data_IF_285187440136
#
_entry.id   IF_285187440136
#
_cell.length_a   1.000
_cell.length_b   1.000
_cell.length_c   1.000
_cell.angle_alpha   90.00
_cell.angle_beta   90.00
_cell.angle_gamma   90.00
#
_symmetry.space_group_name_H-M   'P 1'
#
loop_
_entity.id
_entity.type
_entity.pdbx_description
1 polymer ?
#
# COMPACT_ATOMS: atom_id res chain seq x y z
N UNK A 1 -52.39 23.15 -17.48
CA UNK A 1 -51.39 21.80 -17.25
C UNK A 1 -52.33 20.91 -16.06
N UNK A 2 -52.13 19.54 -15.61
CA UNK A 2 -52.06 19.00 -14.46
C UNK A 2 -51.80 19.94 -13.24
N UNK A 3 -52.33 19.89 -12.43
CA UNK A 3 -51.78 20.12 -10.95
C UNK A 3 -50.59 19.79 -10.22
N UNK A 4 -50.78 18.50 -10.30
CA UNK A 4 -49.58 17.53 -10.00
C UNK A 4 -47.92 17.76 -10.96
N UNK A 5 -47.79 18.33 -11.65
CA UNK A 5 -46.38 18.58 -12.94
C UNK A 5 -46.05 19.85 -11.84
N UNK A 6 -46.81 21.17 -11.46
CA UNK A 6 -46.14 22.25 -10.50
C UNK A 6 -45.30 22.15 -9.80
N UNK A 7 -44.89 21.11 -8.56
CA UNK A 7 -44.02 20.87 -8.01
C UNK A 7 -42.49 20.60 -8.25
N UNK A 8 -42.73 20.19 -9.76
CA UNK A 8 -41.50 19.74 -10.10
C UNK A 8 -41.11 21.29 -10.68
N UNK A 9 -41.73 22.05 -11.29
CA UNK A 9 -41.73 23.28 -11.68
C UNK A 9 -41.32 24.33 -10.81
N UNK A 10 -41.81 24.13 -9.51
CA UNK A 10 -41.63 25.18 -8.24
C UNK A 10 -40.12 25.08 -7.69
N UNK A 11 -39.14 23.47 -8.14
CA UNK A 11 -38.52 22.98 -7.54
C UNK A 11 -37.34 23.59 -8.67
N UNK A 12 -37.18 23.47 -9.27
CA UNK A 12 -36.64 24.46 -10.63
C UNK A 12 -36.52 25.83 -10.03
N UNK A 13 -37.53 26.50 -10.19
CA UNK A 13 -37.63 27.80 -9.49
C UNK A 13 -37.07 28.53 -8.52
N UNK A 14 -36.93 27.51 -7.03
CA UNK A 14 -36.48 28.00 -6.18
C UNK A 14 -34.70 27.69 -6.71
N UNK A 15 -34.44 26.78 -7.31
CA UNK A 15 -32.74 26.60 -7.68
C UNK A 15 -32.64 27.05 -8.84
N UNK A 16 -33.12 28.19 -9.38
CA UNK A 16 -32.57 29.48 -10.46
C UNK A 16 -32.79 28.44 -12.14
N UNK A 17 -32.74 27.25 -12.04
CA UNK A 17 -32.48 26.93 -13.15
C UNK A 17 -33.76 26.96 -13.97
N UNK A 18 -34.95 27.71 -14.19
CA UNK A 18 -36.38 27.34 -14.98
C UNK A 18 -35.82 28.13 -15.98
N UNK A 19 -36.00 27.38 -16.90
CA UNK A 19 -36.00 27.38 -18.56
C UNK A 19 -37.20 29.16 -18.47
N UNK A 20 -36.97 29.82 -19.00
CA UNK A 20 -37.52 31.42 -19.13
C UNK A 20 -39.22 31.04 -20.27
N UNK A 21 -39.24 29.83 -20.75
CA UNK A 21 -40.64 29.54 -21.16
C UNK A 21 -41.51 28.49 -20.21
N UNK A 22 -40.79 27.92 -19.44
CA UNK A 22 -41.52 26.81 -18.11
C UNK A 22 -42.12 28.32 -17.71
N UNK A 23 -41.53 29.50 -16.86
CA UNK A 23 -41.87 30.54 -16.82
C UNK A 23 -42.77 30.86 -16.84
N UNK A 24 -42.97 31.44 -17.84
CA UNK A 24 -44.65 32.06 -18.57
C UNK A 24 -45.70 30.81 -18.59
N UNK A 25 -45.39 29.24 -18.41
CA UNK A 25 -46.73 28.18 -18.32
C UNK A 25 -47.07 27.99 -16.74
N UNK A 26 -45.87 28.41 -15.75
CA UNK A 26 -46.08 28.23 -14.07
C UNK A 26 -46.79 29.81 -13.84
N UNK A 27 -46.23 31.06 -14.16
CA UNK A 27 -47.13 32.22 -14.07
C UNK A 27 -48.73 31.74 -14.81
N UNK A 28 -48.48 31.32 -15.88
CA UNK A 28 -50.25 31.37 -16.70
C UNK A 28 -50.86 30.25 -15.27
N UNK A 29 -50.38 29.47 -14.83
CA UNK A 29 -51.40 28.22 -14.07
C UNK A 29 -51.72 29.04 -12.75
N UNK A 30 -50.42 29.66 -12.13
CA UNK A 30 -50.84 30.24 -10.94
C UNK A 30 -52.07 31.38 -11.02
N UNK A 31 -52.00 32.18 -12.08
CA UNK A 31 -52.69 33.33 -12.28
C UNK A 31 -54.64 32.20 -12.45
N UNK A 32 -54.59 30.99 -12.49
CA UNK A 32 -55.55 29.70 -12.79
C UNK A 32 -55.81 29.05 -11.60
N UNK A 33 -54.98 28.76 -11.06
CA UNK A 33 -55.19 27.76 -9.69
C UNK A 33 -54.81 28.56 -8.01
N UNK A 34 -55.76 28.56 -7.48
CA UNK A 34 -55.75 29.23 -6.04
C UNK A 34 -54.81 28.36 -5.12
N UNK A 35 -55.05 26.92 -5.18
CA UNK A 35 -54.47 26.49 -4.32
C UNK A 35 -52.89 26.43 -4.87
N UNK A 36 -52.49 26.02 -5.70
CA UNK A 36 -51.26 26.58 -6.13
C UNK A 36 -50.24 27.78 -5.62
N UNK A 37 -51.06 28.51 -6.19
CA UNK A 37 -50.79 30.18 -5.25
C UNK A 37 -49.80 30.28 -3.92
N UNK A 38 -51.72 29.63 -3.03
CA UNK A 38 -51.41 29.72 -2.06
C UNK A 38 -49.89 28.61 -1.25
N UNK A 39 -49.64 27.50 -2.13
CA UNK A 39 -48.34 26.42 -2.14
C UNK A 39 -47.36 27.57 -1.91
N UNK A 40 -46.81 28.13 -3.49
CA UNK A 40 -46.09 29.57 -3.69
C UNK A 40 -45.52 30.10 -2.53
N UNK A 41 -47.06 31.12 -1.94
CA UNK A 41 -46.54 32.01 -0.70
C UNK A 41 -46.61 31.16 0.47
N UNK A 42 -47.05 30.11 0.44
CA UNK A 42 -46.11 29.24 1.98
C UNK A 42 -44.54 29.12 1.77
N UNK A 43 -44.34 28.46 1.17
CA UNK A 43 -42.84 28.55 0.15
C UNK A 43 -41.75 29.16 0.83
N UNK A 44 -42.08 30.75 -0.22
CA UNK A 44 -41.33 31.90 -0.07
C UNK A 44 -41.35 32.04 1.47
N UNK A 45 -42.52 32.09 2.16
CA UNK A 45 -42.64 32.51 3.64
C UNK A 45 -41.06 31.67 4.83
N UNK A 46 -41.74 30.41 3.91
CA UNK A 46 -40.74 29.87 4.77
C UNK A 46 -39.26 30.06 4.39
N UNK A 47 -38.86 30.04 3.20
CA UNK A 47 -37.46 30.52 2.74
C UNK A 47 -36.94 32.09 3.73
N UNK A 48 -37.64 33.29 3.63
CA UNK A 48 -37.63 34.21 4.09
C UNK A 48 -36.93 34.01 5.93
N UNK A 49 -38.06 32.79 6.98
CA UNK A 49 -37.63 32.04 7.79
C UNK A 49 -36.41 31.49 7.96
N UNK A 50 -35.96 30.77 7.18
CA UNK A 50 -34.88 29.94 6.91
C UNK A 50 -33.52 30.99 7.29
N UNK A 51 -33.93 32.12 6.07
CA UNK A 51 -32.87 32.90 6.00
C UNK A 51 -32.45 33.68 7.20
N UNK A 52 -33.28 34.34 8.04
CA UNK A 52 -33.43 34.63 9.30
C UNK A 52 -33.06 33.73 10.05
N UNK A 53 -33.03 32.44 10.20
CA UNK A 53 -32.46 31.38 11.04
C UNK A 53 -31.11 31.43 11.19
N UNK A 54 -30.59 31.95 12.68
CA UNK A 54 -29.23 32.05 12.97
C UNK A 54 -28.98 30.89 14.34
N UNK A 55 -27.72 30.30 14.13
CA UNK A 55 -27.16 29.09 15.00
C UNK A 55 -27.47 30.06 15.98
N UNK A 56 -27.95 29.66 17.46
CA UNK A 56 -27.89 29.94 18.86
C UNK A 56 -26.98 29.00 19.36
N UNK A 57 -26.26 29.71 20.18
CA UNK A 57 -25.10 28.48 20.73
C UNK A 57 -26.04 27.80 21.90
N UNK A 58 -26.10 26.51 21.80
CA UNK A 58 -26.56 25.50 22.79
C UNK A 58 -26.01 25.59 24.04
N UNK A 59 -27.04 26.00 25.08
CA UNK A 59 -26.60 26.28 26.34
C UNK A 59 -25.82 24.98 27.12
N UNK A 60 -24.89 25.48 28.22
CA UNK A 60 -24.06 24.90 28.77
C UNK A 60 -24.22 23.22 29.30
N UNK A 61 -25.75 22.49 29.23
CA UNK A 61 -26.32 21.56 29.98
C UNK A 61 -25.99 20.13 28.92
N UNK A 62 -24.81 20.96 27.52
CA UNK A 62 -25.45 19.72 26.68
C UNK A 62 -23.75 18.92 27.13
N UNK A 63 -23.52 18.48 27.89
CA UNK A 63 -22.19 17.61 28.65
C UNK A 63 -21.43 17.07 27.54
N UNK A 64 -22.49 16.38 26.63
CA UNK A 64 -21.84 15.04 25.78
C UNK A 64 -20.65 15.43 24.69
N UNK A 65 -20.55 16.96 24.42
CA UNK A 65 -19.79 17.47 23.60
C UNK A 65 -18.69 18.43 24.23
N UNK A 66 -18.67 18.18 25.57
CA UNK A 66 -17.67 19.05 26.23
C UNK A 66 -16.66 17.68 26.92
N UNK A 67 -17.10 16.48 26.76
CA UNK A 67 -16.71 15.31 26.97
C UNK A 67 -15.41 15.43 25.95
N UNK A 68 -15.88 15.21 24.63
CA UNK A 68 -15.15 14.63 23.41
C UNK A 68 -14.13 15.62 23.08
N UNK A 69 -14.41 17.14 23.20
CA UNK A 69 -13.31 18.49 23.77
C UNK A 69 -12.27 17.96 24.40
N UNK A 70 -12.74 17.80 25.60
CA UNK A 70 -11.76 17.27 26.95
C UNK A 70 -10.66 16.43 26.60
N UNK A 71 -10.89 15.40 25.66
CA UNK A 71 -9.80 14.16 25.17
C UNK A 71 -9.39 14.65 24.30
N UNK A 72 -9.33 15.79 22.98
CA UNK A 72 -8.77 15.90 22.07
C UNK A 72 -8.15 17.34 22.29
N UNK A 73 -8.56 18.04 22.88
CA UNK A 73 -7.71 18.99 23.69
C UNK A 73 -6.20 18.84 24.00
N UNK A 74 -5.22 18.82 22.73
CA UNK A 74 -4.05 19.46 23.41
C UNK A 74 -3.97 20.66 24.16
N UNK A 75 -3.34 20.60 25.16
CA UNK A 75 -3.19 21.62 25.85
C UNK A 75 -2.80 23.28 25.33
N UNK A 76 -3.64 23.76 24.95
CA UNK A 76 -3.48 24.69 24.45
C UNK A 76 -2.06 25.48 25.35
N UNK A 77 -1.05 25.65 25.61
CA UNK A 77 -0.10 25.97 26.36
C UNK A 77 -0.32 28.32 26.35
N UNK A 78 -1.02 28.44 26.57
CA UNK A 78 -1.00 30.12 26.77
C UNK A 78 -0.03 30.10 28.07
N UNK A 79 1.58 30.04 28.08
CA UNK A 79 2.27 30.68 28.56
C UNK A 79 1.92 31.61 28.71
N UNK A 80 1.41 32.06 29.75
CA UNK A 80 0.95 33.60 30.52
C UNK A 80 2.26 33.96 30.99
N UNK A 81 2.42 35.36 30.67
CA UNK A 81 3.82 35.98 30.87
C UNK A 81 4.36 35.83 31.95
N UNK A 82 3.35 35.79 33.26
CA UNK A 82 3.46 35.78 35.00
C UNK A 82 3.83 34.39 34.85
N UNK A 83 3.12 33.05 33.80
CA UNK A 83 3.76 31.97 34.48
C UNK A 83 5.26 31.33 34.07
N UNK A 84 5.94 32.55 33.93
CA UNK A 84 7.81 32.41 33.01
C UNK A 84 8.40 33.16 34.52
N UNK A 85 7.77 34.16 34.89
CA UNK A 85 8.23 34.48 36.31
C UNK A 85 8.34 33.30 37.80
N UNK A 86 7.40 32.25 37.81
CA UNK A 86 7.17 31.29 38.67
C UNK A 86 8.16 30.59 38.64
N UNK A 87 9.27 30.30 37.15
CA UNK A 87 10.24 29.40 37.51
C UNK A 87 11.61 29.90 37.65
N UNK A 88 11.71 31.74 38.05
CA UNK A 88 12.75 32.39 38.55
C UNK A 88 13.27 32.06 39.54
N UNK A 89 12.82 31.73 40.77
CA UNK A 89 13.22 30.97 41.82
C UNK A 89 13.59 29.64 42.01
N UNK A 90 13.01 28.92 41.57
CA UNK A 90 13.44 27.32 40.83
C UNK A 90 14.92 27.22 40.20
N UNK A 91 15.01 28.12 38.91
CA UNK A 91 15.94 28.13 38.29
C UNK A 91 17.01 28.90 38.71
N UNK A 92 17.15 29.73 39.62
CA UNK A 92 18.16 30.38 40.47
C UNK A 92 18.55 29.15 41.50
N UNK A 93 17.63 28.45 42.62
CA UNK A 93 17.80 27.35 43.27
C UNK A 93 18.78 26.28 42.73
N UNK A 94 18.20 25.95 41.31
CA UNK A 94 18.95 25.27 40.63
C UNK A 94 20.46 25.25 40.29
N UNK A 95 20.31 26.79 39.73
CA UNK A 95 21.93 27.14 39.31
C UNK A 95 22.57 26.96 40.08
N UNK A 96 22.45 27.81 41.81
CA UNK A 96 22.89 27.66 42.95
C UNK A 96 23.58 25.85 43.14
N UNK A 97 22.16 25.22 43.24
CA UNK A 97 23.26 23.64 43.37
C UNK A 97 23.91 22.96 42.56
N UNK A 98 24.19 23.13 41.20
CA UNK A 98 25.11 23.46 40.19
C UNK A 98 26.30 23.47 40.26
N UNK A 99 26.33 24.94 40.91
CA UNK A 99 27.60 25.63 41.36
C UNK A 99 27.87 25.03 42.25
N UNK A 100 27.68 24.44 43.04
CA UNK A 100 27.68 23.64 44.59
C UNK A 100 28.13 22.56 44.04
N UNK A 101 27.86 21.50 43.06
CA UNK A 101 27.85 19.98 42.92
C UNK A 101 29.36 20.53 41.99
N UNK A 102 29.62 21.02 40.62
CA UNK A 102 30.92 21.36 40.42
C UNK A 102 32.07 22.10 40.87
N UNK A 103 31.55 22.36 42.00
CA UNK A 103 32.70 23.25 42.97
C UNK A 103 33.42 24.11 42.28
N UNK A 104 32.69 25.38 41.22
CA UNK A 104 32.98 26.36 40.42
C UNK A 104 34.02 27.39 41.32
N UNK A 105 34.85 26.94 40.70
CA UNK A 105 35.96 28.49 41.75
C UNK A 105 36.15 29.20 40.15
N UNK A 106 35.45 30.72 40.93
CA UNK A 106 35.77 32.11 39.98
C UNK A 106 36.68 32.76 40.17
N UNK A 107 37.59 32.91 39.47
CA UNK A 107 38.91 34.27 39.80
C UNK A 107 38.92 34.87 39.22
N UNK A 108 39.03 36.22 40.13
CA UNK A 108 39.30 37.61 39.34
C UNK A 108 40.28 37.83 39.21
N UNK A 109 41.12 37.63 38.31
CA UNK A 109 42.63 38.73 38.16
C UNK A 109 42.45 39.91 37.45
N UNK A 110 43.48 40.77 37.59
CA UNK A 110 43.58 41.74 36.75
C UNK A 110 43.64 41.46 35.58
N UNK A 111 43.92 40.14 34.56
CA UNK A 111 44.23 40.02 33.56
C UNK A 111 42.77 39.36 32.87
N UNK A 112 42.00 39.29 33.90
CA UNK A 112 40.11 39.02 33.01
C UNK A 112 39.81 37.75 33.74
N UNK A 113 38.43 37.09 33.41
CA UNK A 113 37.63 36.72 34.30
C UNK A 113 37.85 35.17 33.99
N UNK A 114 38.59 34.00 34.93
CA UNK A 114 38.38 32.53 34.67
C UNK A 114 37.64 31.99 35.57
N UNK A 115 36.90 30.79 34.45
CA UNK A 115 35.87 30.14 35.78
C UNK A 115 36.43 28.51 35.54
N UNK A 116 36.71 27.79 36.92
CA UNK A 116 37.20 26.99 36.53
C UNK A 116 36.12 25.87 36.95
N UNK A 117 36.03 24.61 36.52
CA UNK A 117 35.22 23.32 36.71
C UNK A 117 35.78 22.26 37.01
N UNK A 118 35.98 22.35 38.46
CA UNK A 118 36.43 20.85 39.07
C UNK A 118 37.62 20.91 39.18
N UNK A 119 38.69 21.22 40.43
CA UNK A 119 39.81 21.48 41.06
C UNK A 119 40.09 20.23 41.70
N UNK A 120 40.68 19.53 40.12
CA UNK A 120 42.22 18.19 40.32
C UNK A 120 41.88 17.29 39.33
N UNK A 121 43.53 17.67 38.67
CA UNK A 121 43.96 16.55 37.67
C UNK A 121 44.14 15.37 38.16
N UNK A 122 43.67 15.08 38.88
CA UNK A 122 43.66 13.60 39.24
C UNK A 122 42.47 12.71 38.83
N UNK A 123 41.34 13.74 38.81
CA UNK A 123 39.99 13.45 38.40
C UNK A 123 40.13 13.36 36.98
N UNK A 124 40.32 14.37 36.26
CA UNK A 124 40.62 14.32 34.38
C UNK A 124 41.31 13.04 34.20
N UNK A 125 42.36 12.49 34.77
CA UNK A 125 43.26 11.08 34.74
C UNK A 125 42.49 9.70 34.38
N UNK A 126 41.57 10.25 35.79
CA UNK A 126 40.82 8.59 36.09
C UNK A 126 39.41 8.72 34.97
N UNK A 127 38.95 10.16 34.73
CA UNK A 127 38.06 9.87 33.94
C UNK A 127 38.10 9.73 32.57
N UNK A 128 39.70 10.44 32.01
CA UNK A 128 40.12 9.00 30.77
C UNK A 128 40.56 7.79 30.67
N UNK A 129 40.51 7.16 31.47
CA UNK A 129 40.96 5.63 32.08
C UNK A 129 39.67 4.65 31.72
N UNK A 130 38.29 5.38 32.91
CA UNK A 130 36.92 5.07 32.27
C UNK A 130 36.65 5.27 30.47
N UNK A 131 37.19 5.93 29.95
CA UNK A 131 36.16 6.37 28.81
C UNK A 131 37.46 5.33 27.91
N UNK A 132 37.82 4.97 27.64
CA UNK A 132 39.06 4.03 27.59
C UNK A 132 38.65 2.41 27.65
N UNK A 133 38.18 2.11 29.03
CA UNK A 133 37.92 1.09 29.44
C UNK A 133 36.06 1.03 28.77
N UNK A 134 35.59 2.44 28.48
CA UNK A 134 34.39 2.11 27.90
C UNK A 134 34.57 1.47 26.04
N UNK A 135 35.27 2.31 25.43
CA UNK A 135 35.92 2.27 24.02
C UNK A 135 35.91 0.79 23.85
N UNK A 136 37.02 0.30 24.78
CA UNK A 136 37.31 -1.05 24.73
C UNK A 136 36.38 -2.22 24.58
N UNK A 137 35.06 -1.79 25.55
CA UNK A 137 34.17 -2.88 26.03
C UNK A 137 33.41 -2.69 24.53
N UNK A 138 32.93 -1.63 24.20
CA UNK A 138 32.10 -1.36 23.14
C UNK A 138 32.89 -2.10 22.00
N UNK A 139 34.25 -1.55 21.48
CA UNK A 139 34.58 -2.74 20.70
C UNK A 139 34.37 -4.49 20.54
N UNK A 140 34.70 -5.16 21.53
CA UNK A 140 34.52 -6.07 22.16
C UNK A 140 33.03 -7.00 21.71
N UNK A 141 32.37 -5.85 22.21
CA UNK A 141 30.58 -5.87 21.98
C UNK A 141 30.36 -6.21 20.70
N UNK A 142 30.93 -4.93 20.25
CA UNK A 142 30.91 -5.14 18.62
C UNK A 142 31.13 -6.08 17.50
N UNK A 143 32.64 -6.21 18.11
CA UNK A 143 32.86 -7.66 17.47
C UNK A 143 32.32 -8.92 17.57
N UNK A 144 31.80 -8.76 19.11
CA UNK A 144 30.77 -10.28 19.15
C UNK A 144 29.48 -10.37 17.84
N UNK A 145 29.15 -8.86 18.10
CA UNK A 145 27.71 -9.29 16.84
C UNK A 145 28.39 -9.45 15.69
N UNK A 146 29.33 -8.64 15.08
CA UNK A 146 30.06 -8.87 13.69
C UNK A 146 30.17 -10.38 13.71
N UNK A 147 30.86 -10.93 14.38
CA UNK A 147 31.11 -12.67 14.24
C UNK A 147 29.75 -13.49 14.61
N UNK A 148 29.09 -13.00 15.24
CA UNK A 148 27.69 -13.79 15.21
C UNK A 148 27.04 -13.61 14.05
N UNK A 149 26.31 -12.28 13.19
CA UNK A 149 25.84 -12.15 12.00
C UNK A 149 26.54 -12.87 11.00
N UNK A 150 27.62 -12.93 10.95
CA UNK A 150 28.71 -13.46 10.08
C UNK A 150 28.62 -15.00 10.15
N UNK A 151 28.43 -15.19 11.23
CA UNK A 151 28.12 -16.76 11.45
C UNK A 151 26.47 -17.03 10.92
N UNK A 152 25.42 -16.20 11.26
CA UNK A 152 23.93 -16.70 10.51
C UNK A 152 24.04 -16.48 8.92
N UNK A 153 24.83 -15.48 8.26
CA UNK A 153 24.80 -15.00 7.16
C UNK A 153 25.41 -16.43 6.42
N UNK A 154 26.50 -17.01 6.69
CA UNK A 154 26.94 -18.15 6.41
C UNK A 154 26.32 -19.53 6.51
N UNK A 155 25.61 -19.63 7.26
CA UNK A 155 24.31 -21.42 7.52
C UNK A 155 23.55 -20.66 6.88
N UNK A 156 22.83 -18.97 6.68
CA UNK A 156 21.36 -19.38 6.00
C UNK A 156 22.24 -19.45 4.51
N UNK A 157 23.50 -18.70 4.31
CA UNK A 157 23.84 -19.33 2.80
C UNK A 157 24.21 -20.57 2.27
N UNK A 158 24.65 -21.10 3.13
CA UNK A 158 24.61 -22.94 3.38
C UNK A 158 23.70 -23.44 2.87
N UNK A 159 21.97 -22.77 4.08
CA UNK A 159 21.16 -23.55 3.74
C UNK A 159 20.18 -23.03 2.17
N UNK A 160 20.51 -22.01 1.71
CA UNK A 160 19.91 -21.19 0.44
C UNK A 160 20.46 -22.08 -0.50
N UNK A 161 22.18 -22.59 -0.57
CA UNK A 161 22.64 -23.68 -1.88
C UNK A 161 21.89 -24.86 -1.84
N UNK A 162 22.09 -25.25 -0.44
CA UNK A 162 21.22 -26.83 -0.19
C UNK A 162 19.90 -26.76 -0.98
N UNK A 163 19.07 -26.05 -0.72
CA UNK A 163 17.70 -25.66 -1.23
C UNK A 163 17.55 -25.58 -2.73
N UNK A 164 18.50 -24.65 -3.28
CA UNK A 164 18.33 -24.61 -4.79
C UNK A 164 19.62 -26.08 -5.33
N UNK A 165 20.03 -26.57 -4.61
CA UNK A 165 20.47 -27.85 -5.35
C UNK A 165 19.74 -29.03 -5.47
N UNK A 166 18.90 -29.15 -4.48
CA UNK A 166 17.99 -29.94 -3.83
C UNK A 166 16.43 -29.73 -5.08
N UNK A 167 16.16 -28.75 -5.30
CA UNK A 167 15.46 -28.01 -6.31
C UNK A 167 15.98 -28.03 -7.75
N UNK A 168 17.05 -27.81 -7.93
CA UNK A 168 17.67 -28.52 -9.53
C UNK A 168 17.31 -29.79 -9.49
N UNK A 169 18.31 -30.62 -8.91
CA UNK A 169 17.86 -31.94 -8.69
C UNK A 169 16.33 -32.54 -9.26
N UNK A 170 16.02 -31.68 -8.35
CA UNK A 170 14.31 -32.21 -8.27
C UNK A 170 13.63 -31.54 -10.03
N UNK A 171 13.87 -30.47 -10.11
CA UNK A 171 13.55 -29.98 -11.44
C UNK A 171 14.46 -30.75 -12.67
N UNK A 172 15.57 -31.00 -12.47
CA UNK A 172 16.25 -32.17 -13.68
C UNK A 172 15.33 -33.58 -13.34
N UNK A 173 15.10 -34.09 -12.49
CA UNK A 173 14.56 -35.53 -12.46
C UNK A 173 13.33 -35.26 -13.15
N UNK A 174 12.18 -34.56 -12.77
CA UNK A 174 10.83 -34.13 -14.04
C UNK A 174 11.16 -33.92 -15.06
N UNK A 175 12.53 -33.04 -15.62
CA UNK A 175 12.63 -32.61 -17.05
C UNK A 175 13.04 -34.21 -17.54
N UNK A 176 13.78 -35.05 -16.90
CA UNK A 176 14.42 -36.18 -17.28
C UNK A 176 13.11 -36.94 -18.06
N UNK A 177 12.16 -37.40 -17.33
CA UNK A 177 10.35 -37.88 -16.87
C UNK A 177 10.07 -37.44 -18.46
N UNK A 178 9.90 -36.03 -18.52
CA UNK A 178 9.36 -35.18 -19.95
C UNK A 178 9.75 -35.74 -21.04
N UNK A 179 11.40 -35.93 -20.45
CA UNK A 179 11.98 -36.21 -21.78
C UNK A 179 11.77 -37.96 -22.06
N UNK A 180 12.06 -38.22 -21.33
CA UNK A 180 11.72 -39.77 -21.69
C UNK A 180 9.93 -40.37 -22.10
N UNK A 181 8.80 -39.58 -21.54
CA UNK A 181 8.10 -39.92 -21.76
C UNK A 181 7.57 -38.98 -23.75
N UNK A 182 8.26 -38.17 -24.05
CA UNK A 182 8.10 -37.24 -25.31
C UNK A 182 9.14 -38.51 -26.31
N UNK A 183 10.32 -39.01 -25.80
CA UNK A 183 11.02 -40.36 -26.83
C UNK A 183 10.00 -41.50 -26.86
N UNK A 184 9.18 -41.97 -25.84
CA UNK A 184 7.85 -42.94 -25.49
C UNK A 184 6.98 -42.62 -27.03
N UNK A 185 6.60 -41.55 -27.06
CA UNK A 185 5.37 -40.67 -27.28
C UNK A 185 5.60 -41.22 -29.23
N UNK A 186 7.26 -40.20 -29.04
CA UNK A 186 7.43 -40.67 -30.31
C UNK A 186 8.05 -41.80 -31.11
N UNK A 187 8.42 -42.73 -29.96
CA UNK A 187 8.23 -44.04 -30.66
C UNK A 187 7.13 -44.96 -31.07
N UNK A 188 6.20 -44.70 -30.52
CA UNK A 188 4.75 -45.17 -30.64
C UNK A 188 4.19 -44.59 -31.87
N UNK A 189 5.04 -43.36 -32.31
CA UNK A 189 4.46 -42.81 -33.66
C UNK A 189 4.92 -43.32 -34.66
N UNK A 190 6.37 -43.68 -34.40
CA UNK A 190 7.11 -44.05 -35.67
C UNK A 190 6.84 -45.65 -36.02
N UNK A 191 6.20 -46.78 -34.74
CA UNK A 191 5.88 -47.85 -35.05
C UNK A 191 4.51 -47.73 -36.21
N UNK A 192 3.69 -46.80 -35.47
CA UNK A 192 2.13 -46.71 -36.11
C UNK A 192 2.58 -46.30 -37.43
N UNK A 193 3.56 -45.69 -37.90
CA UNK A 193 4.15 -45.15 -39.12
C UNK A 193 4.47 -45.99 -39.97
N UNK A 194 5.37 -46.89 -39.61
CA UNK A 194 5.91 -47.98 -39.76
C UNK A 194 4.75 -49.47 -40.31
N UNK A 195 3.82 -49.46 -39.83
CA UNK A 195 2.98 -50.26 -39.88
C UNK A 195 1.97 -49.60 -40.57
N UNK A 196 1.78 -48.63 -40.86
CA UNK A 196 1.13 -48.55 -42.03
C UNK A 196 1.73 -47.99 -43.70
N UNK A 197 3.22 -47.86 -43.49
CA UNK A 197 3.80 -48.38 -44.48
C UNK A 197 4.02 -49.80 -45.20
N UNK A 198 3.71 -51.00 -44.10
CA UNK A 198 3.69 -51.78 -44.42
C UNK A 198 2.17 -51.95 -45.24
N UNK A 199 1.48 -51.67 -44.19
CA UNK A 199 0.39 -52.00 -45.31
C UNK A 199 0.20 -51.68 -46.79
N UNK A 200 1.19 -50.35 -46.77
CA UNK A 200 0.73 -49.56 -48.29
C UNK A 200 1.55 -50.45 -49.33
N UNK A 201 2.97 -51.06 -49.10
CA UNK A 201 3.84 -51.71 -49.57
C UNK A 201 3.39 -53.25 -50.18
N UNK A 202 2.16 -53.86 -49.09
CA UNK A 202 1.47 -54.73 -49.68
C UNK A 202 0.34 -55.01 -50.63
N UNK A 203 -0.54 -54.01 -50.00
CA UNK A 203 -1.60 -53.37 -51.33
C UNK A 203 -0.71 -52.97 -52.67
N UNK A 204 0.35 -52.26 -52.57
CA UNK A 204 0.92 -52.01 -53.98
C UNK A 204 1.40 -53.03 -54.69
N UNK A 205 1.78 -54.00 -53.47
CA UNK A 205 2.83 -55.74 -54.40
C UNK A 205 1.39 -56.46 -54.98
N UNK A 206 0.36 -56.48 -53.96
CA UNK A 206 -1.07 -56.90 -54.36
C UNK A 206 -1.59 -56.62 -55.73
N UNK A 207 -1.80 -54.79 -55.77
CA UNK A 207 -1.86 -54.53 -57.24
C UNK A 207 -1.51 -54.40 -58.42
N UNK A 208 0.24 -54.40 -58.04
CA UNK A 208 1.36 -54.57 -58.85
C UNK A 208 1.20 -56.03 -59.52
N UNK A 209 0.98 -57.45 -58.73
CA UNK A 209 0.35 -58.58 -59.13
C UNK A 209 -0.69 -58.74 -59.77
N UNK A 210 -1.45 -58.21 -59.54
CA UNK A 210 -3.02 -58.18 -59.99
C UNK A 210 -2.39 -57.97 -61.97
N UNK A 211 -1.81 -56.62 -61.45
CA UNK A 211 -1.84 -56.23 -62.77
C UNK A 211 -0.80 -56.75 -64.05
N UNK A 212 0.25 -57.42 -63.69
CA UNK A 212 0.87 -58.28 -64.19
C UNK A 212 0.04 -59.57 -64.73
N UNK A 213 -0.57 -60.09 -63.74
CA UNK A 213 -1.92 -60.88 -64.11
C UNK A 213 -2.86 -60.65 -65.47
N UNK A 214 -3.31 -59.57 -65.24
CA UNK A 214 -4.07 -58.63 -66.33
C UNK A 214 -3.28 -58.62 -67.72
N UNK A 215 -2.13 -58.07 -67.85
CA UNK A 215 -1.55 -58.25 -68.50
C UNK A 215 -1.18 -59.41 -69.50
N UNK A 216 -0.81 -60.82 -68.43
CA UNK A 216 -0.25 -61.96 -68.67
C UNK A 216 -1.43 -62.66 -69.73
N UNK A 217 -3.26 -62.14 -69.05
CA UNK A 217 -4.28 -62.81 -69.50
C UNK A 217 -4.55 -62.01 -71.11
N UNK A 218 -4.24 -60.56 -70.95
CA UNK A 218 -4.04 -60.06 -72.36
C UNK A 218 -3.47 -60.03 -73.48
N UNK A 219 -1.80 -60.90 -73.48
CA UNK A 219 -0.90 -61.31 -74.20
C UNK A 219 -1.46 -63.19 -74.90
N UNK A 220 -1.87 -63.50 -73.81
CA UNK A 220 -2.64 -65.25 -74.04
C UNK A 220 -3.48 -64.80 -75.05
N UNK A 221 -4.63 -63.78 -74.46
CA UNK A 221 -5.99 -63.90 -75.72
C UNK A 221 -5.26 -63.27 -76.89
N UNK A 222 -4.15 -62.57 -77.38
CA UNK A 222 -3.68 -62.04 -78.48
C UNK A 222 -2.55 -63.09 -79.25
N UNK A 223 -2.39 -63.88 -78.61
CA UNK A 223 -1.42 -64.61 -79.27
C UNK A 223 -2.44 -66.22 -79.22
N UNK A 224 -3.36 -66.51 -79.23
CA UNK A 224 -4.61 -67.45 -79.86
C UNK A 224 -5.25 -66.76 -80.91
N UNK A 225 -5.48 -65.70 -81.35
CA UNK A 225 -5.98 -64.99 -82.22
C UNK A 225 -5.01 -65.17 -83.76
N UNK A 226 -3.90 -65.22 -83.79
CA UNK A 226 -3.29 -65.76 -84.60
C UNK A 226 -2.95 -66.86 -85.86
#
# INVERSE_FOLDING_TARGET
MPCPKTPHLLQEYFSDDLAPLAGEELEKHLAQCADCNVELEALLTSQISLQQWQDQQVPHWDRGLELFKREHRSPSHQIGFWNRWQWLPTAASFAMLTIMVFSVSIASSESGFSISFGGDDEITESVQELFDQLQQTQRREMAELVARVESRQDSNNLQLLQAVVDQTQQATAENMDRVYAFFEQQRLIDLQDMRVGYQQLVESDYETIRSLELLAQFVSYESDVR
#
